data_IF_209259922498
#
_entry.id   IF_209259922498
#
_cell.length_a   1.000
_cell.length_b   1.000
_cell.length_c   1.000
_cell.angle_alpha   90.00
_cell.angle_beta   90.00
_cell.angle_gamma   90.00
#
_symmetry.space_group_name_H-M   'P 1'
#
loop_
_entity.id
_entity.type
_entity.pdbx_description
1 polymer ?
#
# COMPACT_ATOMS: atom_id res chain seq x y z
N UNK A 1 29.64 18.23 9.26
CA UNK A 1 28.62 18.69 10.62
C UNK A 1 28.12 20.17 9.98
N UNK A 2 28.40 20.09 8.99
CA UNK A 2 27.94 21.93 8.23
C UNK A 2 26.59 22.08 7.07
N UNK A 3 26.59 20.87 6.62
CA UNK A 3 25.38 20.69 5.88
C UNK A 3 23.90 21.13 6.39
N UNK A 4 23.83 20.63 7.79
CA UNK A 4 22.76 20.98 8.71
C UNK A 4 22.00 22.45 8.73
N UNK A 5 23.23 23.09 9.12
CA UNK A 5 22.95 24.52 8.98
C UNK A 5 22.79 25.41 8.24
N UNK A 6 23.13 25.05 6.70
CA UNK A 6 22.56 25.98 6.08
C UNK A 6 20.93 26.02 5.40
N UNK A 7 20.51 25.24 5.91
CA UNK A 7 18.98 25.01 6.00
C UNK A 7 18.49 25.82 6.56
N UNK A 8 18.60 26.19 7.46
CA UNK A 8 17.80 27.40 8.82
C UNK A 8 18.19 29.04 8.49
N UNK A 9 18.93 29.06 7.38
CA UNK A 9 19.30 30.27 6.98
C UNK A 9 19.19 30.62 6.04
N UNK A 10 18.40 29.95 4.90
CA UNK A 10 17.63 29.97 3.64
C UNK A 10 15.95 28.77 3.69
N UNK A 11 15.17 29.44 4.52
CA UNK A 11 14.08 28.95 4.55
C UNK A 11 13.15 28.90 3.73
N UNK A 12 13.05 30.09 2.98
CA UNK A 12 12.27 30.94 2.12
C UNK A 12 12.40 29.59 0.88
N UNK A 13 14.21 30.06 0.35
CA UNK A 13 14.41 29.21 -1.20
C UNK A 13 13.86 27.66 -0.59
N UNK A 14 14.38 26.82 0.23
CA UNK A 14 13.51 25.76 0.30
C UNK A 14 12.41 25.52 0.67
N UNK A 15 11.61 26.38 1.14
CA UNK A 15 10.42 26.13 1.40
C UNK A 15 9.40 26.42 -0.35
N UNK A 16 10.20 27.41 -0.99
CA UNK A 16 9.62 27.62 -2.12
C UNK A 16 10.26 26.42 -2.82
N UNK A 17 10.99 25.62 -3.38
CA UNK A 17 11.39 24.45 -3.53
C UNK A 17 10.41 23.39 -3.69
N UNK A 18 10.26 23.39 -1.90
CA UNK A 18 9.53 22.12 -1.72
C UNK A 18 8.23 22.69 -1.94
N UNK A 19 7.83 23.78 -1.96
CA UNK A 19 5.78 24.17 -1.91
C UNK A 19 5.18 23.79 -2.91
N UNK A 20 5.66 23.84 -4.19
CA UNK A 20 5.18 23.25 -5.17
C UNK A 20 4.72 21.54 -5.62
N UNK A 21 5.71 21.06 -5.15
CA UNK A 21 5.76 19.60 -4.86
C UNK A 21 4.95 18.73 -3.25
N UNK A 22 4.65 19.94 -2.55
CA UNK A 22 4.02 19.24 -1.01
C UNK A 22 2.68 19.68 -1.32
N UNK A 23 2.46 21.00 -1.83
CA UNK A 23 0.95 21.32 -2.03
C UNK A 23 0.15 20.43 -2.89
N UNK A 24 0.85 20.19 -4.25
CA UNK A 24 0.37 19.41 -5.18
C UNK A 24 -0.03 18.19 -4.49
N UNK A 25 0.87 17.30 -4.12
CA UNK A 25 0.61 16.17 -3.56
C UNK A 25 -0.64 15.96 -2.25
N UNK A 26 -0.10 17.24 -1.15
CA UNK A 26 -0.95 17.39 -0.12
C UNK A 26 -2.89 17.54 -0.81
N UNK A 27 -3.06 18.56 -2.13
CA UNK A 27 -4.48 18.58 -2.48
C UNK A 27 -5.02 17.89 -3.41
N UNK A 28 -4.35 16.95 -4.15
CA UNK A 28 -4.60 15.30 -4.44
C UNK A 28 -4.57 14.33 -4.39
N UNK A 29 -3.75 14.45 -2.86
CA UNK A 29 -3.97 13.44 -2.34
C UNK A 29 -5.31 13.37 -0.76
N UNK A 30 -5.68 14.79 -0.50
CA UNK A 30 -6.49 14.93 0.67
C UNK A 30 -8.00 15.00 0.12
N UNK A 31 -7.99 15.55 -1.30
CA UNK A 31 -9.05 15.36 -2.15
C UNK A 31 -10.17 14.38 -2.21
N UNK A 32 -9.52 13.14 -2.57
CA UNK A 32 -10.21 12.00 -2.88
C UNK A 32 -10.36 11.77 -1.42
N UNK A 33 -9.41 11.60 -0.03
CA UNK A 33 -9.89 11.20 1.10
C UNK A 33 -11.21 12.47 1.66
N UNK A 34 -11.28 13.52 1.23
CA UNK A 34 -12.15 14.65 1.84
C UNK A 34 -13.77 14.03 1.05
N UNK A 35 -13.89 13.57 -0.12
CA UNK A 35 -14.64 12.89 -0.86
C UNK A 35 -15.25 11.40 -0.36
N UNK A 36 -14.38 10.88 0.15
CA UNK A 36 -14.64 9.37 0.78
C UNK A 36 -15.42 9.83 2.05
N UNK A 37 -14.90 10.88 2.87
CA UNK A 37 -15.04 11.00 3.86
C UNK A 37 -16.88 11.90 3.92
N UNK A 38 -16.77 12.64 2.93
CA UNK A 38 -17.93 13.34 3.13
C UNK A 38 -19.12 11.93 2.25
N UNK A 39 -18.84 11.06 1.45
CA UNK A 39 -19.51 10.37 0.78
C UNK A 39 -19.98 8.82 2.06
N UNK A 40 -18.84 9.19 3.36
CA UNK A 40 -19.42 7.89 4.38
C UNK A 40 -20.41 8.40 4.97
N UNK A 41 -20.56 9.83 4.66
CA UNK A 41 -22.42 10.20 5.74
C UNK A 41 -23.53 10.23 4.89
N UNK A 42 -23.30 10.03 3.10
CA UNK A 42 -23.98 10.01 2.50
C UNK A 42 -25.01 8.65 2.54
N UNK A 43 -25.79 8.29 2.30
CA UNK A 43 -26.89 7.32 1.98
C UNK A 43 -26.98 6.99 0.50
N UNK A 44 -26.80 5.33 0.25
CA UNK A 44 -26.35 5.21 -0.99
C UNK A 44 -27.48 4.38 -1.27
N UNK A 45 -28.54 5.13 -2.27
CA UNK A 45 -29.68 4.60 -2.61
C UNK A 45 -29.84 3.17 -3.35
N UNK A 46 -30.26 2.08 -3.35
CA UNK A 46 -30.41 0.70 -4.03
C UNK A 46 -29.70 0.55 -5.05
N UNK A 47 -29.32 1.58 -6.22
CA UNK A 47 -28.45 1.94 -7.39
C UNK A 47 -27.61 2.92 -7.40
N UNK A 48 -26.90 3.43 -6.28
CA UNK A 48 -25.65 3.88 -5.81
C UNK A 48 -25.57 5.44 -6.14
N UNK A 49 -26.88 5.66 -6.04
CA UNK A 49 -27.00 7.46 -6.28
C UNK A 49 -26.64 8.20 -5.18
N UNK A 50 -25.94 9.29 -4.63
CA UNK A 50 -25.39 9.58 -3.49
C UNK A 50 -26.94 10.62 -3.17
N UNK A 51 -27.88 9.87 -2.92
CA UNK A 51 -28.83 11.18 -2.02
C UNK A 51 -28.22 11.81 -0.37
N UNK A 52 -27.94 13.16 -0.91
CA UNK A 52 -27.37 14.49 0.76
C UNK A 52 -28.32 14.10 1.57
N UNK A 53 -28.60 12.94 2.35
CA UNK A 53 -29.21 12.63 3.44
C UNK A 53 -27.83 12.57 4.39
N UNK A 54 -27.60 12.79 5.37
CA UNK A 54 -26.56 12.71 6.45
C UNK A 54 -27.69 11.71 7.36
N UNK A 55 -26.67 10.34 7.34
CA UNK A 55 -27.40 9.26 8.03
C UNK A 55 -26.02 8.26 8.85
N UNK A 56 -26.39 7.80 9.51
CA UNK A 56 -25.60 7.03 10.59
C UNK A 56 -25.60 5.55 10.40
N UNK A 57 -26.66 5.32 9.34
CA UNK A 57 -27.12 3.93 9.19
C UNK A 57 -25.89 2.72 7.98
N UNK A 58 -24.76 3.93 7.37
CA UNK A 58 -23.72 3.20 6.99
C UNK A 58 -22.12 2.64 8.32
N UNK A 59 -22.33 3.57 9.18
CA UNK A 59 -21.76 3.19 10.14
C UNK A 59 -22.30 1.95 10.82
N UNK A 60 -23.47 1.77 11.25
CA UNK A 60 -24.09 0.62 12.21
C UNK A 60 -23.86 -0.39 10.71
N UNK A 61 -24.35 -0.63 9.91
CA UNK A 61 -24.12 -1.69 8.65
C UNK A 61 -22.51 -1.81 9.00
N UNK A 62 -21.63 -0.82 8.76
CA UNK A 62 -20.04 -1.18 9.10
C UNK A 62 -20.03 -2.49 10.01
N UNK A 63 -20.50 -2.63 11.22
CA UNK A 63 -20.37 -2.98 12.45
C UNK A 63 -21.37 -4.09 12.21
N UNK A 64 -21.68 -4.68 11.02
CA UNK A 64 -22.57 -5.83 11.37
C UNK A 64 -21.36 -7.06 10.70
N UNK A 65 -21.35 -8.63 11.49
CA UNK A 65 -20.87 -9.34 11.55
C UNK A 65 -20.13 -9.49 9.93
N UNK A 66 -20.76 -9.35 9.12
CA UNK A 66 -20.51 -9.13 7.02
C UNK A 66 -19.06 -8.69 7.11
N UNK A 67 -19.26 -7.71 7.55
CA UNK A 67 -18.37 -6.43 6.93
C UNK A 67 -17.33 -7.18 8.47
N UNK A 68 -17.66 -6.94 9.43
CA UNK A 68 -16.21 -7.65 10.70
C UNK A 68 -15.47 -8.92 10.43
N UNK A 69 -16.29 -10.09 9.32
CA UNK A 69 -15.39 -11.20 8.81
C UNK A 69 -14.60 -10.90 7.92
N UNK A 70 -15.40 -9.79 6.98
CA UNK A 70 -14.43 -9.60 6.20
C UNK A 70 -12.76 -9.04 6.25
N UNK A 71 -13.21 -7.92 7.47
CA UNK A 71 -11.95 -7.09 8.07
C UNK A 71 -11.03 -7.78 8.35
N UNK A 72 -11.73 -8.97 9.05
CA UNK A 72 -10.80 -10.14 10.48
C UNK A 72 -10.22 -10.66 8.90
N UNK A 73 -11.10 -11.77 8.20
CA UNK A 73 -10.10 -12.76 7.19
C UNK A 73 -8.81 -11.75 6.45
N UNK A 74 -9.21 -10.18 5.80
CA UNK A 74 -8.38 -9.60 4.97
C UNK A 74 -6.80 -9.37 6.62
N UNK A 75 -7.24 -8.81 7.60
CA UNK A 75 -6.10 -8.76 8.32
C UNK A 75 -5.33 -10.26 8.93
N UNK A 76 -5.89 -10.95 9.51
CA UNK A 76 -5.52 -12.49 9.00
C UNK A 76 -4.68 -12.81 7.92
N UNK A 77 -5.22 -12.55 6.75
CA UNK A 77 -3.99 -12.85 5.63
C UNK A 77 -3.37 -12.38 5.46
N UNK A 78 -3.66 -10.90 6.10
CA UNK A 78 -2.36 -9.80 5.79
C UNK A 78 -1.24 -10.31 7.03
N UNK A 79 -1.55 -10.52 8.65
CA UNK A 79 -0.66 -11.18 9.25
C UNK A 79 0.03 -11.93 9.01
N UNK A 80 -0.48 -13.24 8.22
CA UNK A 80 -0.10 -14.78 8.09
C UNK A 80 0.76 -14.23 7.01
N UNK A 81 1.01 -13.48 6.38
CA UNK A 81 1.72 -13.52 4.98
C UNK A 81 2.60 -12.60 5.39
N UNK A 82 2.68 -11.25 6.46
CA UNK A 82 3.54 -10.53 6.86
C UNK A 82 4.53 -11.98 7.53
N UNK A 83 4.23 -12.57 8.85
CA UNK A 83 4.80 -13.26 9.25
C UNK A 83 5.61 -14.26 8.18
N UNK A 84 4.98 -15.10 7.70
CA UNK A 84 5.27 -15.90 6.37
C UNK A 84 6.88 -14.82 5.55
N UNK A 85 6.45 -14.14 5.21
CA UNK A 85 7.55 -13.39 4.31
C UNK A 85 8.73 -12.97 5.90
N UNK A 86 8.30 -12.73 6.33
CA UNK A 86 9.56 -12.02 7.55
C UNK A 86 10.47 -13.79 7.85
N UNK A 87 9.43 -14.84 8.32
CA UNK A 87 10.12 -15.71 8.70
C UNK A 87 10.81 -16.51 7.22
N UNK A 88 10.79 -16.32 6.16
CA UNK A 88 10.99 -17.32 5.30
C UNK A 88 12.53 -15.88 4.82
N UNK A 89 12.31 -14.42 4.57
CA UNK A 89 13.16 -13.14 4.05
C UNK A 89 14.39 -13.20 4.69
N UNK A 90 13.66 -13.11 6.05
CA UNK A 90 15.35 -13.29 7.24
C UNK A 90 16.14 -14.11 7.03
N UNK A 91 15.70 -15.66 6.91
CA UNK A 91 17.06 -16.39 6.42
C UNK A 91 17.61 -16.50 5.49
N UNK A 92 16.79 -15.94 4.47
CA UNK A 92 17.91 -15.48 3.08
C UNK A 92 18.23 -14.21 2.76
N UNK A 93 18.17 -13.20 3.36
CA UNK A 93 18.93 -12.16 3.73
C UNK A 93 20.24 -12.47 4.68
N UNK A 94 19.89 -12.89 5.93
CA UNK A 94 20.97 -13.80 6.51
C UNK A 94 22.00 -14.48 5.40
N UNK A 95 21.35 -15.51 5.16
CA UNK A 95 22.02 -16.08 3.68
C UNK A 95 23.04 -15.41 2.84
N UNK A 96 22.73 -14.17 2.56
CA UNK A 96 23.11 -13.33 1.69
C UNK A 96 24.22 -12.32 2.39
N UNK A 97 24.03 -12.21 3.62
CA UNK A 97 24.61 -11.28 4.07
C UNK A 97 26.06 -12.03 4.32
N UNK A 98 26.10 -13.25 4.84
CA UNK A 98 27.01 -14.02 5.16
C UNK A 98 27.73 -14.51 4.00
N UNK A 99 27.71 -14.43 2.97
CA UNK A 99 27.92 -15.25 1.73
C UNK A 99 28.86 -14.42 1.06
N UNK A 100 29.70 -15.13 0.24
CA UNK A 100 31.31 -14.39 -0.46
C UNK A 100 30.61 -13.41 -1.00
N UNK A 101 31.55 -12.52 -1.40
CA UNK A 101 31.25 -11.28 -2.64
C UNK A 101 30.93 -11.54 -3.60
N UNK A 102 31.49 -12.83 -4.30
CA UNK A 102 31.55 -13.39 -5.79
C UNK A 102 29.45 -13.85 -6.05
N UNK A 103 28.97 -14.13 -4.78
CA UNK A 103 27.77 -14.50 -5.31
C UNK A 103 26.97 -13.44 -4.38
N UNK A 104 27.03 -12.78 -3.64
CA UNK A 104 26.38 -11.19 -3.15
C UNK A 104 25.83 -10.84 -4.52
N UNK A 105 26.17 -10.34 -5.45
CA UNK A 105 25.39 -9.41 -6.45
C UNK A 105 24.58 -10.48 -7.49
N UNK A 106 24.85 -11.65 -7.39
CA UNK A 106 24.01 -12.56 -8.49
C UNK A 106 22.55 -12.76 -6.87
N UNK A 107 23.16 -13.29 -6.01
CA UNK A 107 22.07 -13.63 -5.27
C UNK A 107 20.67 -12.25 -4.94
N UNK A 108 21.50 -11.01 -4.71
CA UNK A 108 20.48 -9.89 -4.89
C UNK A 108 19.99 -9.61 -6.39
N UNK A 109 20.42 -9.84 -7.69
CA UNK A 109 19.78 -9.83 -8.59
C UNK A 109 18.69 -10.90 -8.45
N UNK A 110 19.10 -12.15 -8.58
CA UNK A 110 18.46 -13.19 -8.80
C UNK A 110 16.85 -12.56 -7.30
N UNK A 111 17.05 -12.44 -6.59
CA UNK A 111 15.67 -11.86 -5.56
C UNK A 111 14.86 -10.42 -6.24
N UNK A 112 15.72 -9.61 -7.20
CA UNK A 112 14.85 -8.52 -7.17
C UNK A 112 14.53 -8.98 -9.07
N UNK A 113 15.04 -9.78 -9.60
CA UNK A 113 14.57 -10.22 -10.89
C UNK A 113 12.44 -10.34 -10.43
N UNK A 114 12.14 -11.21 -9.92
CA UNK A 114 10.72 -11.27 -9.71
C UNK A 114 9.76 -10.25 -9.32
N UNK A 115 10.47 -9.39 -8.65
CA UNK A 115 10.01 -8.03 -8.20
C UNK A 115 10.08 -7.12 -9.64
N UNK A 116 11.13 -7.29 -10.87
CA UNK A 116 11.05 -6.60 -12.09
C UNK A 116 10.08 -6.65 -13.00
N UNK A 117 9.07 -8.01 -12.54
CA UNK A 117 8.66 -8.77 -13.59
C UNK A 117 7.21 -7.88 -13.41
N UNK A 118 6.37 -7.89 -14.25
CA UNK A 118 4.89 -7.17 -13.70
C UNK A 118 3.74 -8.55 -13.72
N UNK A 119 3.01 -7.47 -12.59
CA UNK A 119 1.93 -8.07 -11.50
C UNK A 119 1.53 -8.85 -12.27
N UNK A 120 0.98 -8.19 -13.49
CA UNK A 120 -0.10 -8.85 -14.45
C UNK A 120 0.27 -10.35 -15.08
N UNK A 121 1.70 -10.44 -15.17
CA UNK A 121 2.40 -11.87 -15.68
C UNK A 121 2.29 -12.77 -14.39
N UNK A 122 2.58 -12.43 -13.78
CA UNK A 122 2.50 -13.17 -12.52
C UNK A 122 0.97 -14.28 -12.24
N UNK A 123 0.38 -12.89 -11.71
CA UNK A 123 -1.14 -13.20 -11.61
C UNK A 123 -2.14 -14.41 -12.88
N UNK A 124 -1.05 -13.66 -14.46
CA UNK A 124 -1.88 -14.51 -15.29
C UNK A 124 -1.45 -16.21 -15.44
N UNK A 125 -0.10 -16.31 -15.05
CA UNK A 125 0.40 -17.48 -14.51
C UNK A 125 -0.16 -18.32 -13.75
N UNK A 126 -0.35 -18.06 -12.30
CA UNK A 126 -1.16 -18.52 -11.16
C UNK A 126 -2.60 -18.94 -11.80
N UNK A 127 -3.27 -18.03 -12.84
CA UNK A 127 -4.42 -18.58 -12.85
C UNK A 127 -4.30 -19.61 -14.43
N UNK A 128 -3.42 -19.63 -15.01
CA UNK A 128 -3.32 -20.38 -16.56
C UNK A 128 -2.73 -21.56 -15.07
N UNK A 129 -1.70 -22.22 -14.10
CA UNK A 129 -1.33 -23.69 -13.55
C UNK A 129 -2.31 -23.72 -12.64
N UNK A 130 -3.50 -22.84 -11.88
CA UNK A 130 -4.39 -23.20 -10.89
C UNK A 130 -5.41 -23.02 -12.00
N UNK A 131 -6.03 -23.36 -13.01
CA UNK A 131 -7.16 -23.32 -14.15
C UNK A 131 -7.16 -24.84 -14.24
N UNK A 132 -7.54 -25.42 -13.66
CA UNK A 132 -8.19 -26.58 -13.52
C UNK A 132 -9.45 -26.90 -14.50
N UNK A 133 -9.00 -27.15 -15.78
CA UNK A 133 -10.15 -27.01 -17.29
C UNK A 133 -10.27 -26.05 -17.69
N UNK A 134 -9.79 -25.51 -19.17
CA UNK A 134 -10.66 -24.29 -20.02
C UNK A 134 -10.32 -23.62 -20.00
#
# INVERSE_FOLDING_TARGET
>A
MSAVEDWRRHKGAFAALMAPGTLWLTVFFSLPLVLVFAYSFSESDRFGDPTFVLTLENYERAFEWVHLSILWTSLWVAALTTALCVAIGFPVAFGIAFAPARWKTTLLVLVILPFWTNLLVRTYGWISVLRTRG
#
